data_IF_747425867844
#
_entry.id   IF_747425867844
#
_cell.length_a   1.000
_cell.length_b   1.000
_cell.length_c   1.000
_cell.angle_alpha   90.00
_cell.angle_beta   90.00
_cell.angle_gamma   90.00
#
_symmetry.space_group_name_H-M   'P 1'
#
loop_
_entity.id
_entity.type
_entity.pdbx_description
1 polymer ?
#
# COMPACT_ATOMS: atom_id res chain seq x y z
N UNK A 1 6.96 -21.09 -13.51
CA UNK A 1 5.68 -21.51 -13.53
C UNK A 1 4.42 -20.57 -13.66
N UNK A 2 3.68 -20.84 -14.31
CA UNK A 2 2.72 -19.40 -14.87
C UNK A 2 1.73 -20.30 -13.56
N UNK A 3 0.72 -19.00 -12.94
CA UNK A 3 -0.38 -19.27 -11.91
C UNK A 3 -1.48 -19.73 -13.02
N UNK A 4 -1.46 -20.78 -12.93
CA UNK A 4 -2.22 -21.41 -13.31
C UNK A 4 -3.61 -21.97 -12.02
N UNK A 5 -4.24 -21.29 -12.44
CA UNK A 5 -5.39 -21.42 -10.69
C UNK A 5 -5.14 -21.40 -9.49
N UNK A 6 -5.11 -20.01 -8.78
CA UNK A 6 -5.22 -19.76 -7.56
C UNK A 6 -6.50 -19.42 -7.13
N UNK A 7 -7.54 -19.74 -6.43
CA UNK A 7 -8.51 -19.15 -5.64
C UNK A 7 -8.12 -18.84 -3.77
N UNK A 8 -6.67 -19.30 -3.94
CA UNK A 8 -5.73 -18.60 -2.82
C UNK A 8 -5.31 -17.13 -3.30
N UNK A 9 -5.51 -16.57 -2.29
CA UNK A 9 -5.35 -14.75 -2.22
C UNK A 9 -4.10 -14.61 -1.97
N UNK A 10 -3.15 -15.22 -1.07
CA UNK A 10 -2.05 -15.18 -0.40
C UNK A 10 -1.01 -15.07 -2.14
N UNK A 11 -1.13 -16.27 -2.60
CA UNK A 11 -0.43 -16.87 -4.10
C UNK A 11 -0.87 -15.34 -5.59
N UNK A 12 -1.82 -15.23 -5.19
CA UNK A 12 -2.45 -14.06 -5.83
C UNK A 12 -1.47 -12.73 -6.01
N UNK A 13 -1.24 -12.15 -4.44
CA UNK A 13 -1.15 -11.26 -4.09
C UNK A 13 0.53 -11.23 -4.48
N UNK A 14 1.00 -12.18 -4.05
CA UNK A 14 2.50 -12.38 -3.68
C UNK A 14 2.76 -12.39 -5.67
N UNK A 15 2.12 -13.32 -6.18
CA UNK A 15 2.91 -13.41 -7.60
C UNK A 15 2.47 -11.99 -8.59
N UNK A 16 1.61 -11.24 -7.97
CA UNK A 16 1.68 -9.92 -8.45
C UNK A 16 2.18 -8.82 -8.50
N UNK A 17 2.75 -8.88 -7.03
CA UNK A 17 4.00 -8.05 -6.13
C UNK A 17 5.50 -8.48 -6.87
N UNK A 18 5.52 -9.78 -7.29
CA UNK A 18 6.64 -10.34 -8.35
C UNK A 18 6.48 -9.57 -9.49
N UNK A 19 5.80 -9.89 -9.99
CA UNK A 19 5.65 -9.08 -11.66
C UNK A 19 5.95 -7.78 -11.81
N UNK A 20 5.29 -6.73 -10.44
CA UNK A 20 5.67 -5.48 -10.42
C UNK A 20 7.18 -5.03 -10.37
N UNK A 21 7.98 -6.28 -9.09
CA UNK A 21 9.09 -5.80 -8.99
C UNK A 21 10.19 -6.41 -10.01
N UNK A 22 10.23 -7.40 -11.12
CA UNK A 22 10.08 -8.00 -11.80
C UNK A 22 10.32 -6.57 -13.29
N UNK A 23 9.56 -5.91 -13.33
CA UNK A 23 8.80 -4.64 -14.59
C UNK A 23 9.74 -3.88 -13.60
N UNK A 24 10.03 -3.17 -12.50
CA UNK A 24 10.45 -2.20 -11.99
C UNK A 24 11.73 -2.17 -12.00
N UNK A 25 12.26 -3.70 -11.88
CA UNK A 25 13.63 -3.66 -11.96
C UNK A 25 14.07 -3.49 -13.25
N UNK A 26 13.52 -4.38 -14.36
CA UNK A 26 13.37 -4.65 -15.72
C UNK A 26 13.78 -3.01 -16.24
N UNK A 27 13.07 -2.03 -16.02
CA UNK A 27 13.15 -0.93 -16.83
C UNK A 27 14.30 0.24 -16.18
N UNK A 28 15.01 -0.85 -15.28
CA UNK A 28 16.02 0.34 -15.04
C UNK A 28 17.10 -0.23 -15.75
N UNK A 29 17.28 -1.37 -16.53
CA UNK A 29 18.22 -1.90 -17.34
C UNK A 29 18.15 -1.66 -18.50
N UNK A 30 16.70 -1.46 -19.16
CA UNK A 30 15.87 -1.32 -20.69
C UNK A 30 15.72 -0.05 -20.79
N UNK A 31 16.37 0.96 -20.39
CA UNK A 31 16.39 2.59 -21.35
C UNK A 31 16.35 2.52 -22.93
N UNK A 32 16.86 1.88 -23.53
CA UNK A 32 16.81 1.73 -24.95
C UNK A 32 15.88 0.73 -25.98
N UNK A 33 14.98 -0.06 -25.38
CA UNK A 33 13.62 -0.62 -26.25
C UNK A 33 12.21 -0.59 -26.02
N UNK A 34 11.52 -0.02 -26.65
CA UNK A 34 10.06 0.34 -26.21
C UNK A 34 8.97 -0.67 -25.60
N UNK A 35 8.62 0.13 -24.74
CA UNK A 35 7.73 -0.38 -23.65
C UNK A 35 6.73 -1.99 -24.01
N UNK A 36 6.30 -2.06 -25.33
CA UNK A 36 5.54 -2.68 -25.86
C UNK A 36 6.09 -4.15 -26.09
N UNK A 37 7.19 -4.15 -26.11
CA UNK A 37 8.08 -5.58 -26.40
C UNK A 37 8.53 -6.32 -25.39
N UNK A 38 8.55 -6.09 -23.97
CA UNK A 38 8.83 -6.02 -22.93
C UNK A 38 8.27 -7.38 -22.34
N UNK A 39 8.46 -9.06 -22.17
CA UNK A 39 7.60 -10.03 -21.87
C UNK A 39 6.87 -9.57 -20.53
N UNK A 40 7.46 -8.96 -19.77
CA UNK A 40 6.62 -8.61 -17.96
C UNK A 40 5.46 -7.63 -18.23
N UNK A 41 5.29 -7.06 -19.40
CA UNK A 41 3.96 -6.29 -19.65
C UNK A 41 3.29 -7.25 -20.13
N UNK A 42 3.36 -7.92 -21.08
CA UNK A 42 2.42 -8.99 -21.88
C UNK A 42 2.07 -10.26 -20.67
N UNK A 43 2.74 -10.36 -20.08
CA UNK A 43 2.67 -11.44 -18.34
C UNK A 43 1.75 -10.48 -17.48
N UNK A 44 1.92 -9.23 -17.30
CA UNK A 44 1.47 -8.28 -16.46
C UNK A 44 -0.50 -8.25 -17.09
N UNK A 45 -0.41 -8.12 -18.30
CA UNK A 45 -1.76 -7.73 -19.33
C UNK A 45 -2.39 -9.39 -18.82
N UNK A 46 -1.85 -10.70 -19.12
CA UNK A 46 -2.29 -11.80 -18.97
C UNK A 46 -2.76 -11.65 -17.40
N UNK A 47 -1.94 -11.42 -16.33
CA UNK A 47 -2.52 -11.37 -14.78
C UNK A 47 -3.93 -10.02 -14.28
N UNK A 48 -3.70 -9.56 -15.31
CA UNK A 48 -5.36 -8.59 -15.25
C UNK A 48 -6.36 -9.00 -15.33
N UNK A 49 -6.14 -10.39 -16.26
CA UNK A 49 -7.22 -11.01 -16.71
C UNK A 49 -8.10 -12.13 -15.76
N UNK A 50 -6.99 -12.76 -15.16
CA UNK A 50 -6.91 -13.35 -13.23
C UNK A 50 -7.10 -12.42 -12.40
N UNK A 51 -6.77 -11.38 -12.37
CA UNK A 51 -7.68 -10.47 -11.20
C UNK A 51 -9.21 -9.39 -11.43
N UNK A 52 -9.38 -9.57 -12.73
CA UNK A 52 -10.87 -9.37 -13.60
C UNK A 52 -11.56 -10.45 -12.32
N UNK A 53 -11.84 -11.65 -13.00
CA UNK A 53 -12.29 -12.73 -12.75
C UNK A 53 -12.70 -13.08 -11.60
N UNK A 54 -11.21 -12.64 -10.52
CA UNK A 54 -11.23 -12.68 -9.37
C UNK A 54 -12.08 -11.78 -8.50
N UNK A 55 -11.78 -10.27 -8.79
CA UNK A 55 -12.33 -9.28 -8.65
C UNK A 55 -14.41 -9.40 -8.41
N UNK A 56 -14.74 -9.61 -9.24
CA UNK A 56 -16.07 -10.71 -8.98
C UNK A 56 -16.57 -11.56 -7.83
N UNK A 57 -15.48 -12.31 -7.92
CA UNK A 57 -15.96 -13.39 -6.71
C UNK A 57 -15.26 -13.14 -5.55
N UNK A 58 -14.93 -11.85 -5.16
CA UNK A 58 -13.72 -11.93 -3.98
C UNK A 58 -15.17 -11.33 -2.82
N UNK A 59 -14.38 -12.25 -1.88
CA UNK A 59 -15.18 -11.57 -0.46
C UNK A 59 -14.80 -10.12 -0.32
N UNK A 60 -15.75 -9.39 0.72
CA UNK A 60 -15.39 -8.28 0.86
C UNK A 60 -13.84 -7.57 1.30
N UNK A 61 -13.58 -8.43 2.53
CA UNK A 61 -12.19 -8.49 3.30
C UNK A 61 -10.68 -8.54 1.74
N UNK A 62 -11.02 -8.86 1.15
CA UNK A 62 -10.15 -9.64 -0.26
C UNK A 62 -10.21 -8.16 -0.79
N UNK A 63 -11.04 -7.75 -1.48
CA UNK A 63 -11.12 -6.48 -2.19
C UNK A 63 -10.41 -5.47 -1.61
N UNK A 64 -9.91 -4.96 -0.58
CA UNK A 64 -9.17 -4.26 0.53
C UNK A 64 -7.81 -4.00 -0.04
N UNK A 65 -7.02 -5.48 -0.71
CA UNK A 65 -5.59 -5.81 -1.01
C UNK A 65 -6.02 -5.98 -2.52
N UNK A 66 -7.14 -6.83 -3.41
CA UNK A 66 -6.87 -6.68 -4.65
C UNK A 66 -7.51 -5.34 -5.31
N UNK A 67 -7.94 -5.01 -5.08
CA UNK A 67 -7.87 -3.69 -5.46
C UNK A 67 -6.54 -2.65 -6.02
N UNK A 68 -6.09 -2.05 -5.33
CA UNK A 68 -4.94 -1.73 -5.28
C UNK A 68 -3.99 -2.38 -6.29
N UNK A 69 -3.77 -3.91 -6.07
CA UNK A 69 -2.68 -4.87 -6.79
C UNK A 69 -3.38 -4.44 -8.26
N UNK A 70 -4.94 -4.76 -8.76
CA UNK A 70 -5.24 -4.46 -9.82
C UNK A 70 -5.20 -3.18 -10.77
N UNK A 71 -5.20 -1.86 -9.96
CA UNK A 71 -5.33 -0.91 -10.36
C UNK A 71 -4.01 -0.48 -10.56
N UNK A 72 -2.62 -1.12 -9.90
CA UNK A 72 -1.00 -0.78 -10.45
C UNK A 72 -0.54 -1.94 -11.48
N UNK A 73 -1.29 -2.89 -11.10
CA UNK A 73 -1.12 -3.56 -12.80
C UNK A 73 -1.52 -3.07 -13.89
N UNK A 74 -3.27 -2.84 -13.73
CA UNK A 74 -3.58 -2.37 -14.94
C UNK A 74 -3.18 -1.24 -15.45
N UNK A 75 -2.44 -0.20 -14.72
CA UNK A 75 -1.73 1.16 -15.30
C UNK A 75 -0.44 0.46 -15.48
N UNK A 76 0.45 -0.17 -15.46
CA UNK A 76 1.59 -0.76 -15.87
C UNK A 76 1.41 -1.29 -17.03
N UNK A 77 0.39 -2.10 -17.19
CA UNK A 77 0.08 -3.40 -18.35
C UNK A 77 0.02 -2.27 -19.42
N UNK A 78 -1.80 -1.71 -18.89
CA UNK A 78 -2.47 -1.08 -20.14
C UNK A 78 -1.52 0.68 -20.35
N UNK A 79 -0.62 0.91 -20.21
CA UNK A 79 -0.39 2.35 -19.66
C UNK A 79 -1.71 3.49 -19.64
N UNK A 80 -2.47 2.80 -18.91
CA UNK A 80 -3.87 4.18 -18.68
C UNK A 80 -4.61 3.53 -17.61
N UNK A 81 -4.94 4.17 -16.47
CA UNK A 81 -6.04 3.95 -15.41
C UNK A 81 -7.62 3.03 -15.87
N UNK A 82 -7.58 1.80 -15.22
CA UNK A 82 -8.92 1.17 -15.50
C UNK A 82 -10.45 1.50 -14.80
N UNK A 83 -11.19 1.56 -15.14
CA UNK A 83 -12.64 2.10 -14.78
C UNK A 83 -13.11 2.14 -13.43
N UNK A 84 -13.60 3.13 -13.06
CA UNK A 84 -13.54 3.81 -12.08
C UNK A 84 -14.58 2.80 -10.92
N UNK A 85 -15.26 2.37 -11.99
CA UNK A 85 -16.87 1.34 -11.35
C UNK A 85 -16.65 0.21 -10.65
N UNK A 86 -14.81 -0.83 -10.78
CA UNK A 86 -14.73 -1.33 -9.87
C UNK A 86 -14.59 -1.00 -8.79
N UNK A 87 -13.61 0.11 -8.58
CA UNK A 87 -12.86 0.38 -7.36
C UNK A 87 -14.13 1.07 -6.50
N UNK A 88 -15.01 2.31 -6.88
CA UNK A 88 -16.43 2.50 -6.53
C UNK A 88 -16.99 1.55 -5.82
N UNK A 89 -17.87 0.16 -6.88
CA UNK A 89 -18.70 -0.53 -6.62
C UNK A 89 -17.47 -1.41 -5.43
N UNK A 90 -16.24 -1.95 -5.13
CA UNK A 90 -15.45 -2.47 -4.49
C UNK A 90 -15.75 -1.77 -3.02
N UNK A 91 -15.56 -0.47 -3.34
CA UNK A 91 -15.55 0.67 -1.96
C UNK A 91 -17.00 0.47 -1.18
N UNK A 92 -18.01 0.13 -1.70
CA UNK A 92 -19.49 0.43 -1.55
C UNK A 92 -19.31 -0.93 -0.52
N UNK A 93 -19.24 -2.30 -1.42
CA UNK A 93 -19.09 -3.60 -0.74
C UNK A 93 -18.44 -3.41 0.60
N UNK A 94 -17.25 -3.25 0.75
CA UNK A 94 -16.68 -3.21 1.71
C UNK A 94 -17.06 -2.17 2.88
N UNK A 95 -17.62 -1.08 2.91
CA UNK A 95 -17.93 -0.30 3.55
C UNK A 95 -19.51 -0.65 4.38
N UNK A 96 -20.50 -1.68 3.21
CA UNK A 96 -21.31 -2.07 3.64
C UNK A 96 -21.17 -3.37 4.47
N UNK A 97 -20.27 -4.61 4.14
CA UNK A 97 -20.01 -5.32 4.82
C UNK A 97 -19.31 -4.87 6.24
N UNK A 98 -18.67 -4.03 6.21
CA UNK A 98 -18.22 -3.46 8.23
C UNK A 98 -19.48 -2.89 8.50
N UNK A 99 -20.04 -2.27 8.10
CA UNK A 99 -20.95 -1.28 8.99
C UNK A 99 -22.18 -3.00 9.40
N UNK A 100 -22.33 -3.95 8.88
CA UNK A 100 -22.98 -4.81 9.27
C UNK A 100 -21.76 -5.94 10.17
N UNK A 101 -21.22 -5.52 10.76
CA UNK A 101 -20.33 -6.26 11.86
C UNK A 101 -19.12 -7.39 10.92
N UNK A 102 -18.64 -7.06 9.73
CA UNK A 102 -17.75 -7.86 8.87
C UNK A 102 -16.35 -7.35 9.60
N UNK A 103 -15.85 -7.96 10.88
CA UNK A 103 -14.66 -7.54 11.76
C UNK A 103 -13.21 -7.78 10.65
N UNK A 104 -13.36 -8.56 9.65
CA UNK A 104 -12.06 -8.98 8.86
C UNK A 104 -11.96 -7.77 8.13
N UNK A 105 -12.51 -6.50 8.01
CA UNK A 105 -12.22 -5.48 7.34
C UNK A 105 -12.02 -4.66 8.53
N UNK A 106 -11.13 -3.97 8.60
CA UNK A 106 -10.19 -2.93 9.29
C UNK A 106 -10.66 -1.20 8.99
N UNK A 107 -10.89 -0.08 9.72
CA UNK A 107 -11.49 0.97 9.58
C UNK A 107 -10.13 1.69 9.14
N UNK A 108 -8.62 0.97 9.18
CA UNK A 108 -8.07 1.55 8.45
C UNK A 108 -8.01 1.16 7.19
N UNK A 109 -8.07 0.28 6.18
CA UNK A 109 -8.17 -0.41 5.17
C UNK A 109 -9.64 0.53 4.82
N UNK A 110 -10.27 0.49 5.45
CA UNK A 110 -12.06 1.59 4.99
C UNK A 110 -11.34 2.91 4.52
N UNK A 111 -10.64 3.96 5.86
CA UNK A 111 -10.00 4.96 5.32
C UNK A 111 -9.37 4.75 4.28
N UNK A 112 -8.34 4.05 3.98
CA UNK A 112 -7.44 4.20 3.16
C UNK A 112 -8.11 3.84 1.62
N UNK A 113 -9.30 3.12 1.38
CA UNK A 113 -10.16 3.23 -0.10
C UNK A 113 -10.78 4.64 -0.37
N UNK A 114 -11.09 5.11 0.74
CA UNK A 114 -11.84 6.23 0.83
C UNK A 114 -10.72 6.85 0.36
N UNK A 115 -9.84 7.22 0.95
CA UNK A 115 -8.60 8.06 0.72
C UNK A 115 -7.83 8.56 -0.66
N UNK A 116 -7.92 7.04 -1.24
CA UNK A 116 -7.59 6.96 -2.78
C UNK A 116 -8.48 7.57 -3.52
N UNK A 117 -9.97 7.43 -3.63
CA UNK A 117 -10.88 7.91 -4.22
C UNK A 117 -11.10 9.24 -4.07
N UNK A 118 -11.29 10.07 -3.02
CA UNK A 118 -10.82 11.33 -2.59
C UNK A 118 -9.62 12.20 -3.37
N UNK A 119 -8.48 11.90 -3.14
CA UNK A 119 -7.30 12.30 -4.21
C UNK A 119 -7.52 11.89 -5.57
N UNK A 120 -8.18 11.30 -6.02
CA UNK A 120 -8.44 11.00 -7.76
C UNK A 120 -9.63 12.20 -8.20
N UNK A 121 -10.65 11.83 -7.29
CA UNK A 121 -11.69 13.08 -7.48
C UNK A 121 -12.55 12.77 -6.68
N UNK A 122 -12.94 14.08 -6.03
CA UNK A 122 -13.48 14.18 -4.60
C UNK A 122 -14.84 13.93 -4.45
N UNK A 123 -15.77 14.20 -5.75
CA UNK A 123 -16.96 14.03 -6.11
C UNK A 123 -17.64 12.53 -5.99
N UNK A 124 -16.58 11.75 -6.66
CA UNK A 124 -16.78 10.34 -6.13
C UNK A 124 -16.95 9.50 -5.55
N UNK A 125 -16.96 10.32 -3.87
CA UNK A 125 -17.58 10.05 -2.96
C UNK A 125 -18.36 10.55 -2.06
N UNK A 126 -19.76 9.80 -1.92
CA UNK A 126 -20.74 10.60 -0.90
C UNK A 126 -20.43 11.10 0.20
N UNK A 127 -21.41 11.50 0.52
CA UNK A 127 -21.79 12.32 1.54
C UNK A 127 -21.22 11.45 3.27
N UNK A 128 -21.53 10.43 3.51
CA UNK A 128 -22.08 9.15 4.17
C UNK A 128 -20.26 8.49 4.22
N UNK A 129 -20.07 8.45 3.25
CA UNK A 129 -18.43 7.79 3.19
C UNK A 129 -17.72 9.17 4.06
N UNK A 130 -17.61 10.10 3.21
CA UNK A 130 -16.53 11.64 3.38
C UNK A 130 -16.76 11.89 5.06
N UNK A 131 -18.40 11.95 5.51
CA UNK A 131 -18.81 12.15 7.08
C UNK A 131 -17.84 11.47 7.86
N UNK A 132 -17.80 9.90 7.68
CA UNK A 132 -17.50 9.03 8.24
C UNK A 132 -15.92 9.53 8.35
N UNK A 133 -15.09 9.58 7.09
CA UNK A 133 -13.61 9.94 6.35
C UNK A 133 -13.40 10.74 8.06
N UNK A 134 -13.57 11.68 7.95
CA UNK A 134 -13.37 13.01 8.24
C UNK A 134 -13.69 12.19 9.90
N UNK A 135 -14.34 11.75 10.32
CA UNK A 135 -14.57 11.61 11.85
C UNK A 135 -13.14 10.50 12.40
N UNK A 136 -13.43 9.88 11.30
CA UNK A 136 -11.78 8.96 11.76
C UNK A 136 -10.78 9.41 11.58
N UNK A 137 -10.34 10.38 10.97
CA UNK A 137 -9.13 11.31 10.42
C UNK A 137 -9.03 12.45 12.00
N UNK A 138 -9.85 13.06 12.22
CA UNK A 138 -9.98 13.67 13.47
C UNK A 138 -9.83 12.88 14.81
N UNK A 139 -10.57 11.52 14.57
CA UNK A 139 -10.13 10.47 16.00
C UNK A 139 -8.95 10.60 16.04
N UNK A 140 -8.04 10.08 14.90
CA UNK A 140 -7.47 9.91 14.64
C UNK A 140 -5.79 10.70 15.32
N UNK A 141 -6.11 12.22 14.47
CA UNK A 141 -5.41 12.94 15.18
C UNK A 141 -5.26 13.30 16.83
N UNK A 142 -6.96 13.64 17.23
CA UNK A 142 -6.85 13.39 18.75
C UNK A 142 -6.12 12.36 19.56
N UNK A 143 -6.42 11.33 19.19
CA UNK A 143 -5.17 9.93 19.83
C UNK A 143 -3.96 10.59 19.57
N UNK A 144 -3.20 11.22 18.76
CA UNK A 144 -1.97 11.42 18.26
C UNK A 144 -1.51 12.25 18.82
N UNK A 145 -2.25 13.69 19.72
CA UNK A 145 -2.03 15.02 20.38
C UNK A 145 -1.56 14.39 21.47
N UNK A 146 -1.43 13.30 22.17
CA UNK A 146 -0.94 12.87 23.71
C UNK A 146 0.63 12.18 23.57
N UNK A 147 0.46 11.02 22.20
CA UNK A 147 1.54 9.98 22.32
C UNK A 147 2.04 10.29 20.41
N UNK A 148 3.09 10.27 20.16
CA UNK A 148 3.56 10.12 18.74
C UNK A 148 3.83 8.69 18.19
N UNK A 149 2.57 7.75 18.90
CA UNK A 149 2.05 6.77 18.79
C UNK A 149 1.12 6.52 18.81
N UNK A 150 0.12 5.19 18.21
CA UNK A 150 -0.96 4.84 18.75
C UNK A 150 -0.81 3.41 19.85
N UNK A 151 -1.03 4.11 20.90
CA UNK A 151 -0.48 3.12 22.13
C UNK A 151 -0.59 1.43 22.48
N UNK A 152 -2.36 1.42 21.67
CA UNK A 152 -2.81 0.15 21.92
C UNK A 152 -3.33 -0.75 20.56
N UNK A 153 -2.30 -0.09 19.41
CA UNK A 153 -2.45 -1.02 18.32
C UNK A 153 -0.82 -1.57 17.79
N UNK A 154 -1.05 -2.76 16.81
CA UNK A 154 -0.03 -3.11 16.47
C UNK A 154 0.96 -2.33 15.80
N UNK A 155 2.40 -3.11 15.66
CA UNK A 155 3.39 -1.77 14.66
C UNK A 155 2.49 -1.77 13.27
N UNK A 156 2.03 -2.41 12.67
CA UNK A 156 1.29 -2.52 11.33
C UNK A 156 0.35 -1.63 11.07
N UNK A 157 -0.66 -2.01 12.22
CA UNK A 157 -1.90 -0.70 12.27
C UNK A 157 -1.29 0.47 12.52
N UNK A 158 -0.40 1.33 13.48
CA UNK A 158 0.12 1.89 13.32
C UNK A 158 0.60 3.06 12.23
N UNK A 159 1.52 1.97 11.79
CA UNK A 159 2.25 2.00 10.29
C UNK A 159 0.85 2.74 8.95
N UNK A 160 0.19 1.81 9.00
CA UNK A 160 -0.44 1.84 7.61
C UNK A 160 -1.56 3.06 8.15
N UNK A 161 -1.75 3.55 9.61
CA UNK A 161 -2.88 5.00 9.69
C UNK A 161 -1.76 6.00 9.57
N UNK A 162 -0.53 5.96 10.08
CA UNK A 162 0.84 6.92 9.70
C UNK A 162 0.70 7.44 8.19
N UNK A 163 0.39 6.09 7.79
CA UNK A 163 0.96 6.65 5.97
C UNK A 163 -0.54 7.36 5.48
N UNK A 164 -1.80 7.49 6.15
CA UNK A 164 -2.76 7.62 5.54
C UNK A 164 -3.02 9.50 5.83
N UNK A 165 -2.25 9.49 7.37
CA UNK A 165 -2.14 10.67 8.31
C UNK A 165 -0.95 11.64 7.22
N UNK A 166 0.02 11.30 7.38
CA UNK A 166 1.18 11.60 6.52
C UNK A 166 0.91 12.38 5.03
N UNK A 167 0.15 11.72 4.09
CA UNK A 167 -0.49 12.03 3.20
C UNK A 167 -1.54 12.79 3.12
N UNK A 168 -2.66 13.06 4.08
CA UNK A 168 -3.53 14.19 4.14
C UNK A 168 -2.93 15.52 4.01
N UNK A 169 -4.03 16.34 4.00
CA UNK A 169 -4.19 17.92 4.53
C UNK A 169 -4.62 18.23 6.09
N UNK A 170 -3.57 18.40 6.98
CA UNK A 170 -4.46 18.64 8.49
C UNK A 170 -4.31 19.80 9.14
N UNK A 171 -4.24 20.87 8.05
CA UNK A 171 -4.46 22.29 8.53
C UNK A 171 -5.18 22.73 9.55
N UNK A 172 -6.74 21.86 9.16
CA UNK A 172 -7.54 22.05 10.10
C UNK A 172 -7.49 21.59 11.32
N UNK A 173 -6.49 20.57 11.52
CA UNK A 173 -6.52 20.19 12.91
C UNK A 173 -4.89 20.82 13.72
N UNK A 174 -4.20 21.08 12.92
CA UNK A 174 -2.80 21.64 13.19
C UNK A 174 -2.31 22.97 12.18
N UNK A 175 -3.28 24.21 12.58
CA UNK A 175 -3.11 25.53 11.21
C UNK A 175 -2.06 25.74 10.95
N UNK A 176 -0.88 25.63 12.00
CA UNK A 176 0.54 26.56 12.18
C UNK A 176 1.18 25.78 11.85
N UNK A 177 1.62 24.14 12.37
CA UNK A 177 1.88 23.35 13.00
C UNK A 177 2.23 21.92 12.42
N UNK A 178 1.39 21.70 11.10
CA UNK A 178 1.12 20.06 10.53
C UNK A 178 2.04 19.89 10.74
N UNK A 179 3.27 20.20 9.49
CA UNK A 179 4.70 20.01 8.82
C UNK A 179 5.27 19.39 10.13
N UNK A 180 5.43 20.91 11.08
CA UNK A 180 6.54 20.11 12.35
C UNK A 180 6.10 18.98 13.30
N UNK A 181 4.17 18.80 13.25
CA UNK A 181 3.62 17.61 14.13
C UNK A 181 3.49 16.21 13.08
N UNK A 182 3.83 16.39 11.98
CA UNK A 182 3.84 15.11 10.51
C UNK A 182 5.53 14.63 10.91
N UNK A 183 6.55 15.49 11.18
CA UNK A 183 8.24 15.15 11.15
C UNK A 183 8.25 14.49 12.66
N UNK A 184 7.69 15.42 14.00
CA UNK A 184 7.55 14.55 15.03
C UNK A 184 7.21 13.08 15.06
N UNK A 185 5.96 12.57 14.13
CA UNK A 185 5.32 11.31 13.74
C UNK A 185 6.24 10.67 13.14
N UNK A 186 7.04 11.45 12.43
CA UNK A 186 7.72 9.96 11.64
C UNK A 186 9.09 9.96 12.38
N UNK A 187 9.80 11.08 13.11
CA UNK A 187 10.90 10.77 13.80
C UNK A 187 11.17 9.85 15.16
N UNK A 188 9.52 10.12 15.60
CA UNK A 188 9.60 9.02 16.90
C UNK A 188 8.98 7.68 16.25
N UNK A 189 8.91 7.40 14.77
CA UNK A 189 8.40 6.01 14.41
C UNK A 189 9.24 5.10 13.38
N UNK A 190 10.48 5.84 13.25
CA UNK A 190 11.49 5.35 12.69
C UNK A 190 12.28 3.93 13.53
N UNK A 191 12.42 2.87 13.18
CA UNK A 191 12.67 1.88 14.08
C UNK A 191 13.99 1.71 13.48
N UNK A 192 15.01 1.74 14.23
CA UNK A 192 16.87 1.11 13.90
C UNK A 192 16.67 -0.68 14.50
N UNK A 193 16.31 -1.27 15.03
CA UNK A 193 16.04 -2.65 14.58
C UNK A 193 14.71 -3.58 14.23
N UNK A 194 15.19 -4.01 13.24
CA UNK A 194 13.84 -4.35 12.36
C UNK A 194 13.25 -5.78 12.54
N UNK A 195 14.50 -6.94 13.11
CA UNK A 195 14.81 -8.26 13.99
C UNK A 195 12.99 -8.63 14.28
N UNK A 196 12.49 -7.57 15.65
CA UNK A 196 11.61 -8.14 16.01
C UNK A 196 10.15 -7.84 15.67
N UNK A 197 10.46 -6.70 14.69
CA UNK A 197 8.60 -6.75 13.82
C UNK A 197 8.79 -7.75 13.12
N UNK A 198 7.21 -8.20 13.12
CA UNK A 198 6.45 -9.11 12.31
C UNK A 198 6.39 -9.06 10.90
N UNK A 199 6.34 -10.01 9.78
CA UNK A 199 5.77 -9.70 8.94
C UNK A 199 5.08 -8.61 7.91
N UNK A 200 3.40 -8.66 8.69
CA UNK A 200 2.99 -7.44 8.41
C UNK A 200 3.61 -5.98 8.76
N UNK A 201 3.90 -5.99 9.78
CA UNK A 201 4.73 -4.90 10.20
C UNK A 201 5.60 -4.07 9.50
N UNK A 202 6.74 -5.03 9.22
CA UNK A 202 7.56 -4.76 8.04
C UNK A 202 7.08 -4.10 7.03
N UNK A 203 5.85 -5.12 6.21
CA UNK A 203 5.21 -4.15 4.61
C UNK A 203 4.60 -2.91 5.06
N UNK A 204 3.98 -2.59 5.93
CA UNK A 204 3.34 -1.79 6.54
C UNK A 204 4.07 -0.40 6.64
N UNK A 205 5.13 -1.00 7.06
CA UNK A 205 6.53 -0.07 7.90
C UNK A 205 7.04 0.86 6.63
N UNK A 206 7.16 -0.03 5.48
CA UNK A 206 7.59 0.18 4.06
C UNK A 206 6.93 1.11 3.47
N UNK A 207 5.39 1.37 3.66
CA UNK A 207 4.17 2.09 2.67
C UNK A 207 4.60 3.37 3.98
N UNK A 208 4.96 3.13 5.30
CA UNK A 208 4.64 4.23 5.85
C UNK A 208 5.95 4.64 5.46
N UNK A 209 7.40 4.66 5.43
CA UNK A 209 8.27 5.00 4.75
C UNK A 209 8.59 6.17 3.32
N UNK A 210 8.05 4.89 2.50
CA UNK A 210 7.47 5.74 1.05
C UNK A 210 6.70 7.42 1.23
N UNK A 211 5.61 7.04 2.59
CA UNK A 211 5.06 8.11 3.06
C UNK A 211 5.36 9.47 4.09
N UNK A 212 6.65 8.83 4.59
CA UNK A 212 7.46 9.71 5.61
C UNK A 212 8.45 10.61 4.53
N UNK A 213 9.28 10.11 3.11
CA UNK A 213 9.82 11.04 2.10
C UNK A 213 9.68 12.48 2.01
N UNK A 214 8.06 12.93 2.03
CA UNK A 214 7.77 14.31 2.20
C UNK A 214 8.03 15.09 3.82
N UNK A 215 8.66 14.49 4.63
CA UNK A 215 8.21 14.99 5.96
C UNK A 215 9.32 14.46 7.10
N UNK A 216 10.53 15.08 5.95
CA UNK A 216 11.49 15.15 7.15
C UNK A 216 13.00 14.02 7.09
N UNK A 217 12.32 12.97 6.27
CA UNK A 217 13.57 12.14 5.98
C UNK A 217 14.41 12.44 4.60
N UNK A 218 15.63 12.55 4.32
CA UNK A 218 16.40 12.64 3.25
C UNK A 218 16.21 11.46 2.32
N UNK A 219 16.48 11.40 1.05
CA UNK A 219 16.43 10.41 0.09
C UNK A 219 17.36 8.96 0.81
N UNK A 220 18.66 9.47 1.14
CA UNK A 220 19.38 8.42 1.71
C UNK A 220 19.20 7.56 2.71
N UNK A 221 18.26 8.30 3.87
CA UNK A 221 17.43 7.94 5.10
C UNK A 221 16.83 7.14 4.69
N UNK A 222 15.69 7.41 3.63
CA UNK A 222 14.70 6.49 3.32
C UNK A 222 15.43 4.94 2.62
N UNK A 223 16.36 5.75 1.62
CA UNK A 223 17.07 3.95 0.87
C UNK A 223 17.64 3.27 1.93
N UNK A 224 18.36 4.02 3.53
CA UNK A 224 19.14 2.88 4.11
C UNK A 224 18.17 1.92 4.73
N UNK A 225 16.74 2.67 5.62
CA UNK A 225 15.62 2.19 6.09
C UNK A 225 14.54 1.17 5.05
N UNK A 226 14.45 1.33 3.84
CA UNK A 226 13.62 0.63 2.75
C UNK A 226 14.72 -0.53 2.21
N UNK A 227 15.82 -0.68 2.35
CA UNK A 227 16.61 -1.74 1.87
C UNK A 227 16.91 -2.61 3.20
N UNK A 228 17.43 -1.99 4.12
CA UNK A 228 17.51 -3.08 5.15
C UNK A 228 16.14 -3.57 5.88
N UNK A 229 14.32 -2.79 5.40
CA UNK A 229 13.31 -3.93 5.29
C UNK A 229 13.42 -4.63 4.46
N UNK A 230 13.79 -4.55 3.11
CA UNK A 230 13.87 -5.10 2.08
C UNK A 230 14.17 -6.26 2.63
N UNK A 231 15.49 -5.94 3.05
CA UNK A 231 16.50 -7.32 3.74
C UNK A 231 16.22 -8.24 4.95
N UNK A 232 14.86 -7.74 5.39
CA UNK A 232 14.84 -8.28 6.22
C UNK A 232 13.69 -9.17 6.07
N UNK A 233 12.50 -8.59 5.26
CA UNK A 233 11.51 -9.38 4.56
C UNK A 233 11.94 -10.25 3.71
N UNK A 234 12.97 -10.41 3.13
CA UNK A 234 13.75 -11.12 1.80
C UNK A 234 14.28 -12.35 2.78
N UNK A 235 14.11 -12.33 3.60
CA UNK A 235 14.93 -13.71 4.56
C UNK A 235 13.80 -14.28 5.18
N UNK A 236 12.48 -13.85 5.23
CA UNK A 236 11.62 -14.45 6.01
C UNK A 236 10.94 -15.48 5.55
N UNK A 237 11.17 -16.99 5.86
CA UNK A 237 10.37 -18.14 5.39
C UNK A 237 9.11 -17.77 5.83
N UNK A 238 8.33 -17.68 6.43
CA UNK A 238 7.02 -17.68 6.48
C UNK A 238 6.13 -16.72 5.36
N UNK A 239 6.60 -16.06 4.79
CA UNK A 239 6.14 -15.65 3.26
C UNK A 239 6.13 -16.15 2.08
N UNK A 240 5.11 -16.16 1.10
CA UNK A 240 5.34 -16.53 -0.09
C UNK A 240 6.45 -16.65 -1.01
N UNK A 241 7.25 -17.72 -1.42
CA UNK A 241 8.21 -17.45 -2.38
C UNK A 241 8.30 -16.85 -3.17
N UNK A 242 7.32 -16.19 -4.11
CA UNK A 242 7.17 -14.71 -4.93
C UNK A 242 7.46 -13.65 -4.10
N UNK A 243 6.79 -13.60 -3.26
CA UNK A 243 6.91 -12.42 -2.64
C UNK A 243 8.49 -12.11 -1.55
N UNK A 244 8.69 -13.36 -1.75
CA UNK A 244 10.40 -12.98 -0.97
C UNK A 244 10.86 -12.27 -1.90
N UNK A 245 10.73 -13.40 -3.34
CA UNK A 245 11.82 -13.09 -4.61
C UNK A 245 11.78 -11.60 -5.03
N UNK A 246 10.47 -11.06 -4.90
CA UNK A 246 10.04 -9.68 -5.23
C UNK A 246 10.69 -8.18 -4.25
N UNK A 247 10.94 -8.89 -3.11
CA UNK A 247 11.86 -7.99 -2.28
C UNK A 247 13.45 -8.29 -2.47
N UNK A 248 13.46 -9.16 -3.11
CA UNK A 248 15.19 -9.39 -3.27
C UNK A 248 15.62 -8.72 -4.82
N UNK A 249 14.66 -8.80 -5.29
CA UNK A 249 14.79 -8.11 -6.71
C UNK A 249 14.84 -6.62 -6.31
N UNK A 250 14.15 -5.99 -5.74
CA UNK A 250 14.09 -4.47 -4.96
C UNK A 250 15.17 -4.29 -4.61
N UNK A 251 15.76 -4.77 -2.88
CA UNK A 251 16.61 -4.47 -2.74
C UNK A 251 17.92 -4.70 -3.65
N UNK A 252 18.01 -5.00 -4.55
CA UNK A 252 19.19 -5.02 -5.42
C UNK A 252 19.14 -4.21 -6.39
N UNK A 253 18.36 -3.92 -6.93
CA UNK A 253 18.21 -2.42 -8.10
C UNK A 253 18.22 -1.58 -7.04
N UNK A 254 18.40 -1.28 -5.64
CA UNK A 254 18.36 0.22 -5.00
C UNK A 254 19.77 0.08 -4.49
N UNK A 255 20.40 -1.06 -4.51
CA UNK A 255 22.03 -1.00 -3.90
C UNK A 255 22.79 -0.26 -5.18
N UNK A 256 22.25 -0.48 -6.40
CA UNK A 256 22.78 0.06 -8.18
C UNK A 256 22.67 1.58 -8.09
N UNK A 257 21.65 2.42 -7.50
CA UNK A 257 21.36 3.29 -7.62
C UNK A 257 21.57 4.41 -6.55
N UNK A 258 22.14 3.90 -5.32
CA UNK A 258 22.89 4.75 -4.24
C UNK A 258 24.46 4.57 -4.36
#
# INVERSE_FOLDING_TARGET
MPVTDSTDLTATMAYGYYLLARYQCGVADSLAVGLDTHGDVRELRRFVRLLDRRLDSAVPAELCSLVPLYELIYRVGHGCAPSTKIRMGSRQKCFHAWLHGDMAITETQLAGMIRTDLRRNPADVDARHLSWYAGVIDGWCRALRRTPRFAQLSFAENFARLSILLKENLRAFYPASETRVKQGWVKANLIDNLTDCDTLSLKEYRSFLSSAVSHGITTSEYIAHDTAALSELGSRTDIHPFEREAYRLLRNSRQFTA
#
